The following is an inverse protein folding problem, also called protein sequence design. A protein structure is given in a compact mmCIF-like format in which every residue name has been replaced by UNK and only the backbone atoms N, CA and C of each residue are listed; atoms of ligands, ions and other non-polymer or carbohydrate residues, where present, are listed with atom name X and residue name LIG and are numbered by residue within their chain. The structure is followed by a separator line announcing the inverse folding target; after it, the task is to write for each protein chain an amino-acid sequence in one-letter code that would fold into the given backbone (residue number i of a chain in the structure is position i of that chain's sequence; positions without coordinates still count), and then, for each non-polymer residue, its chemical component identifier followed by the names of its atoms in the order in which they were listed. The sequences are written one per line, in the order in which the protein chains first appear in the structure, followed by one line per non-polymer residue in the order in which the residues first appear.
data_IF_636157547126
#
_entry.id   IF_636157547126
#
_cell.length_a   1.000
_cell.length_b   1.000
_cell.length_c   1.000
_cell.angle_alpha   90.00
_cell.angle_beta   90.00
_cell.angle_gamma   90.00
#
_symmetry.space_group_name_H-M   'P 1'
#
loop_
_entity.id
_entity.type
_entity.pdbx_description
1 polymer ?
#
# COMPACT_ATOMS: atom_id res chain seq x y z
N UNK A 1 23.45 52.26 -25.30
CA UNK A 1 21.74 51.22 -25.81
C UNK A 1 22.28 49.50 -26.25
N UNK A 2 23.33 49.41 -27.09
CA UNK A 2 23.33 48.40 -27.82
C UNK A 2 23.45 47.44 -26.53
N UNK A 3 24.25 47.55 -25.30
CA UNK A 3 24.94 46.98 -24.55
C UNK A 3 23.30 46.69 -23.45
N UNK A 4 22.58 47.27 -23.86
CA UNK A 4 21.62 47.25 -22.21
C UNK A 4 20.74 46.41 -23.35
N UNK A 5 20.29 46.46 -24.60
CA UNK A 5 19.66 45.71 -25.41
C UNK A 5 20.15 43.97 -25.35
N UNK A 6 21.10 43.86 -25.49
CA UNK A 6 22.39 42.66 -25.24
C UNK A 6 22.43 42.06 -24.16
N UNK A 7 22.55 42.86 -23.11
CA UNK A 7 22.16 41.94 -21.92
C UNK A 7 20.90 41.89 -21.13
N UNK A 8 19.80 42.41 -21.89
CA UNK A 8 18.50 41.71 -21.49
C UNK A 8 18.20 40.49 -22.28
N UNK A 9 18.92 40.41 -23.52
CA UNK A 9 18.87 38.97 -24.47
C UNK A 9 19.47 37.60 -23.89
N UNK A 10 20.47 38.20 -23.13
CA UNK A 10 21.30 36.85 -22.70
C UNK A 10 20.88 37.16 -21.17
N UNK A 11 20.47 38.01 -19.98
CA UNK A 11 19.65 37.62 -19.28
C UNK A 11 18.26 36.60 -19.51
N UNK A 12 17.89 36.64 -20.77
CA UNK A 12 15.98 36.03 -21.12
C UNK A 12 16.71 34.77 -21.26
N UNK A 13 17.67 34.28 -21.98
CA UNK A 13 18.70 32.96 -22.05
C UNK A 13 18.74 32.54 -20.73
N UNK A 14 19.65 33.14 -19.57
CA UNK A 14 20.24 32.55 -18.76
C UNK A 14 18.90 32.22 -17.75
N UNK A 15 17.46 33.08 -17.43
CA UNK A 15 16.36 32.93 -17.19
C UNK A 15 15.80 31.44 -17.23
N UNK A 16 15.47 31.30 -18.57
CA UNK A 16 15.18 30.13 -19.16
C UNK A 16 16.35 28.58 -18.70
N UNK A 17 17.53 29.07 -19.12
CA UNK A 17 17.95 28.16 -18.71
C UNK A 17 18.43 27.50 -17.50
N UNK A 18 18.08 28.73 -16.53
CA UNK A 18 17.68 28.23 -14.73
C UNK A 18 16.55 27.67 -14.61
N UNK A 19 15.26 27.74 -15.29
CA UNK A 19 14.46 27.09 -14.75
C UNK A 19 14.42 25.98 -15.57
N UNK A 20 14.73 25.90 -16.84
CA UNK A 20 15.37 23.97 -17.35
C UNK A 20 16.09 22.91 -16.83
N UNK A 21 17.42 23.58 -16.25
CA UNK A 21 18.24 23.21 -15.42
C UNK A 21 17.49 22.61 -13.91
N UNK A 22 17.15 23.65 -13.43
CA UNK A 22 16.39 23.21 -12.18
C UNK A 22 15.27 22.47 -11.89
N UNK A 23 14.33 22.35 -12.95
CA UNK A 23 13.03 21.30 -13.57
C UNK A 23 13.90 19.72 -14.20
N UNK A 24 14.77 19.73 -14.38
CA UNK A 24 15.42 18.59 -14.98
C UNK A 24 16.29 18.30 -13.48
N UNK A 25 16.90 18.94 -12.71
CA UNK A 25 17.44 18.44 -11.60
C UNK A 25 16.56 17.68 -10.63
N UNK A 26 15.47 18.28 -10.47
CA UNK A 26 14.52 18.04 -9.58
C UNK A 26 14.03 16.50 -9.68
N UNK A 27 13.65 16.38 -10.93
CA UNK A 27 12.87 15.38 -11.81
C UNK A 27 14.39 14.01 -11.58
N UNK A 28 15.09 14.39 -11.73
CA UNK A 28 16.58 13.48 -11.67
C UNK A 28 16.64 13.41 -10.48
N UNK A 29 16.46 14.28 -9.71
CA UNK A 29 16.63 13.69 -7.43
C UNK A 29 15.56 12.63 -7.61
N UNK A 30 14.13 13.17 -7.78
CA UNK A 30 13.37 12.42 -7.04
C UNK A 30 13.38 10.95 -8.24
N UNK A 31 13.79 10.66 -9.45
CA UNK A 31 13.46 9.63 -10.06
C UNK A 31 14.70 8.52 -9.88
N UNK A 32 15.78 9.06 -9.35
CA UNK A 32 16.75 8.32 -8.76
C UNK A 32 16.72 8.08 -7.44
N UNK A 33 16.06 8.34 -6.49
CA UNK A 33 15.42 8.66 -5.20
C UNK A 33 15.05 7.28 -5.55
N UNK A 34 13.68 7.72 -6.56
CA UNK A 34 12.86 6.01 -6.41
C UNK A 34 13.14 5.01 -6.83
N UNK A 35 14.12 5.00 -7.91
CA UNK A 35 15.12 3.75 -8.39
C UNK A 35 15.71 3.20 -7.04
N UNK A 36 16.06 4.08 -5.70
CA UNK A 36 16.78 3.67 -4.96
C UNK A 36 16.07 2.69 -3.85
N UNK A 37 15.01 2.95 -3.91
CA UNK A 37 13.82 2.35 -3.28
C UNK A 37 13.42 0.82 -3.80
N UNK A 38 13.39 0.89 -5.04
CA UNK A 38 12.63 -0.19 -5.97
C UNK A 38 13.98 -1.34 -6.22
N UNK A 39 15.23 -1.15 -6.32
CA UNK A 39 16.37 -1.53 -6.48
C UNK A 39 17.24 -2.00 -4.95
N UNK A 40 16.49 -2.06 -3.76
CA UNK A 40 17.21 -2.32 -2.51
C UNK A 40 18.41 -1.23 -1.92
N UNK A 41 18.19 -0.14 -2.06
CA UNK A 41 19.60 0.73 -2.21
C UNK A 41 20.46 0.23 -2.82
N UNK A 42 20.21 -0.01 -4.12
CA UNK A 42 21.62 -0.22 -5.15
C UNK A 42 21.75 1.84 -5.68
N UNK A 43 22.85 2.07 -4.99
CA UNK A 43 23.45 3.51 -5.37
C UNK A 43 23.43 3.63 -6.27
N UNK A 44 24.10 2.78 -7.30
CA UNK A 44 24.85 2.42 -8.82
C UNK A 44 23.41 2.64 -9.62
N UNK A 45 22.88 1.62 -9.53
CA UNK A 45 21.69 2.07 -10.67
C UNK A 45 20.42 3.31 -10.37
N UNK A 46 20.49 3.85 -9.06
CA UNK A 46 20.16 5.31 -8.53
C UNK A 46 20.55 6.18 -9.02
N UNK A 47 21.65 6.17 -9.35
CA UNK A 47 22.68 7.77 -9.91
C UNK A 47 22.77 7.38 -11.54
N UNK A 48 22.70 6.34 -12.11
CA UNK A 48 22.29 6.18 -13.63
C UNK A 48 20.95 6.42 -13.91
N UNK A 49 19.91 5.65 -13.39
CA UNK A 49 18.62 6.36 -13.33
C UNK A 49 18.47 7.72 -13.56
N UNK A 50 19.20 8.20 -12.21
CA UNK A 50 18.83 10.07 -12.28
C UNK A 50 20.13 10.91 -12.78
N UNK A 51 20.57 10.29 -13.81
CA UNK A 51 21.64 10.63 -14.90
C UNK A 51 20.91 10.81 -15.67
N UNK A 52 20.51 9.63 -16.39
CA UNK A 52 19.71 9.55 -17.58
C UNK A 52 18.40 10.62 -17.33
N UNK A 53 17.87 10.66 -16.77
CA UNK A 53 16.31 11.12 -16.28
C UNK A 53 16.76 13.09 -16.67
N UNK A 54 17.88 12.93 -15.72
CA UNK A 54 18.48 14.57 -15.85
C UNK A 54 19.42 14.96 -17.85
N UNK A 55 19.40 14.21 -18.37
CA UNK A 55 20.13 13.83 -19.58
C UNK A 55 18.79 13.70 -20.45
N UNK A 56 17.35 13.30 -20.44
CA UNK A 56 16.56 13.85 -21.39
C UNK A 56 15.92 15.05 -20.97
N UNK A 57 15.55 15.13 -19.86
CA UNK A 57 14.97 16.61 -19.51
C UNK A 57 15.15 17.71 -19.65
N UNK A 58 16.86 17.82 -19.99
CA UNK A 58 17.37 18.87 -20.33
C UNK A 58 17.58 18.83 -21.57
N UNK A 59 16.59 20.22 -22.33
CA UNK A 59 16.27 20.70 -23.36
C UNK A 59 17.72 20.82 -24.05
N UNK A 60 17.54 20.79 -25.26
CA UNK A 60 18.93 21.16 -25.61
C UNK A 60 19.26 22.93 -25.79
N UNK A 61 20.24 23.25 -24.53
CA UNK A 61 20.04 24.80 -24.81
C UNK A 61 21.64 25.01 -25.09
N UNK A 62 21.67 25.71 -26.07
CA UNK A 62 22.93 26.56 -26.74
C UNK A 62 23.94 27.17 -25.57
N UNK A 63 25.41 26.68 -25.72
CA UNK A 63 26.00 27.13 -24.80
C UNK A 63 26.42 27.21 -23.26
N UNK A 64 25.34 26.07 -22.89
CA UNK A 64 25.54 25.77 -21.18
C UNK A 64 26.54 24.66 -21.42
N UNK A 65 27.35 25.01 -20.19
CA UNK A 65 28.96 24.62 -20.13
C UNK A 65 28.87 23.92 -18.54
N UNK A 66 29.25 23.05 -18.28
CA UNK A 66 29.49 22.19 -16.86
C UNK A 66 28.73 20.90 -16.66
N UNK A 67 28.61 20.34 -15.79
CA UNK A 67 27.79 18.86 -14.98
C UNK A 67 27.03 18.69 -13.99
N UNK A 68 26.27 18.23 -14.03
CA UNK A 68 25.57 17.89 -12.71
C UNK A 68 25.69 16.31 -12.34
N UNK A 69 26.02 16.13 -11.50
CA UNK A 69 26.24 14.88 -10.99
C UNK A 69 25.68 14.29 -10.20
N UNK A 70 25.23 13.34 -9.93
CA UNK A 70 24.25 12.60 -8.89
C UNK A 70 25.00 11.62 -7.86
N UNK A 71 24.85 11.89 -6.45
CA UNK A 71 25.56 11.03 -5.58
C UNK A 71 24.58 10.18 -4.33
N UNK A 72 24.49 9.28 -3.99
CA UNK A 72 23.69 8.57 -2.66
C UNK A 72 24.25 9.06 -1.46
N UNK A 73 23.77 9.08 -0.26
CA UNK A 73 24.77 9.59 0.87
C UNK A 73 23.40 8.94 1.71
N UNK A 74 23.60 9.04 3.05
CA UNK A 74 23.06 9.16 4.21
C UNK A 74 22.79 7.31 4.73
N UNK A 75 23.99 6.62 4.69
CA UNK A 75 23.75 5.06 4.10
C UNK A 75 22.76 4.77 3.47
N UNK A 76 22.45 5.22 2.19
CA UNK A 76 21.76 4.97 1.11
C UNK A 76 19.72 4.84 1.10
N UNK A 77 19.96 6.07 1.82
CA UNK A 77 18.60 6.47 2.28
C UNK A 77 18.47 7.92 1.48
N UNK A 78 18.81 8.47 0.63
CA UNK A 78 18.70 10.09 0.42
C UNK A 78 19.72 10.15 -0.93
N UNK A 79 19.27 10.55 -1.95
CA UNK A 79 19.88 11.08 -3.27
C UNK A 79 20.05 12.71 -3.44
N UNK A 80 21.11 13.31 -4.23
CA UNK A 80 22.40 14.68 -3.77
C UNK A 80 22.16 14.86 -4.88
N UNK A 81 22.19 16.01 -5.94
CA UNK A 81 22.59 16.48 -6.77
C UNK A 81 23.58 17.86 -6.81
N UNK A 82 25.15 17.16 -7.29
CA UNK A 82 25.88 18.09 -7.26
C UNK A 82 26.26 18.45 -8.42
N UNK A 83 27.25 19.89 -8.63
CA UNK A 83 27.58 20.23 -9.84
C UNK A 83 27.46 21.82 -9.94
N UNK A 84 28.06 22.61 -11.10
CA UNK A 84 28.24 23.89 -11.61
C UNK A 84 27.69 24.04 -12.91
N UNK A 85 26.64 24.40 -13.17
CA UNK A 85 26.22 24.90 -14.64
C UNK A 85 26.32 25.92 -14.73
N UNK A 86 26.88 26.60 -16.12
CA UNK A 86 27.23 28.20 -16.06
C UNK A 86 26.74 28.13 -17.48
N UNK A 87 26.00 29.22 -18.03
CA UNK A 87 25.69 29.33 -19.46
C UNK A 87 26.44 30.35 -19.69
N UNK A 88 27.03 30.51 -21.50
CA UNK A 88 27.60 31.97 -21.77
C UNK A 88 26.77 32.73 -22.65
N UNK A 89 27.32 33.89 -22.22
CA UNK A 89 26.86 34.94 -22.79
C UNK A 89 27.27 36.14 -23.30
N UNK A 90 27.38 35.59 -24.61
CA UNK A 90 28.12 36.57 -26.07
C UNK A 90 27.77 38.00 -25.98
N UNK A 91 27.07 38.32 -25.57
CA UNK A 91 26.52 39.77 -25.91
C UNK A 91 27.02 40.80 -24.82
N UNK A 92 26.73 40.20 -23.44
CA UNK A 92 27.38 40.95 -22.16
C UNK A 92 29.20 40.19 -22.40
N UNK A 93 29.27 39.64 -22.83
CA UNK A 93 31.02 39.37 -23.41
C UNK A 93 31.81 40.91 -23.79
N UNK A 94 31.17 41.59 -24.52
CA UNK A 94 31.70 42.49 -24.71
C UNK A 94 31.48 43.59 -23.53
N UNK A 95 31.20 43.53 -22.43
CA UNK A 95 31.43 44.28 -21.22
C UNK A 95 32.16 43.11 -20.28
N UNK A 96 32.62 42.09 -20.44
CA UNK A 96 33.55 41.72 -19.61
C UNK A 96 33.03 40.28 -19.02
N UNK A 97 31.84 40.64 -19.15
CA UNK A 97 31.62 39.21 -18.55
C UNK A 97 30.86 37.93 -19.80
N UNK A 98 31.51 36.93 -19.89
CA UNK A 98 31.53 35.56 -20.47
C UNK A 98 30.56 34.66 -20.31
N UNK A 99 30.44 34.58 -18.96
CA UNK A 99 29.72 33.30 -18.47
C UNK A 99 28.68 33.89 -17.15
N UNK A 100 27.61 33.28 -17.14
CA UNK A 100 26.69 33.57 -16.07
C UNK A 100 26.25 32.00 -15.52
N UNK A 101 26.57 32.15 -14.26
CA UNK A 101 26.37 30.28 -12.97
C UNK A 101 24.53 30.57 -13.33
N UNK A 102 24.05 28.92 -13.87
CA UNK A 102 22.90 28.97 -13.90
C UNK A 102 22.41 28.57 -12.98
N UNK A 103 23.29 27.44 -12.61
CA UNK A 103 23.08 26.49 -11.31
C UNK A 103 24.14 26.07 -10.40
N UNK A 104 24.64 26.51 -9.14
CA UNK A 104 25.46 25.92 -8.64
C UNK A 104 24.86 25.25 -7.16
N UNK A 105 25.52 24.04 -7.63
CA UNK A 105 24.73 23.05 -6.41
C UNK A 105 26.06 22.42 -5.56
N UNK A 106 26.15 22.59 -3.90
CA UNK A 106 26.66 22.27 -3.58
C UNK A 106 25.72 21.36 -1.79
N UNK A 107 26.31 20.00 -1.53
CA UNK A 107 25.90 19.60 -0.38
C UNK A 107 25.23 20.45 0.48
N UNK A 108 25.60 21.28 1.27
CA UNK A 108 25.08 22.37 1.42
C UNK A 108 23.42 22.97 1.24
N UNK A 109 23.23 23.65 -0.42
CA UNK A 109 22.27 24.30 -1.10
C UNK A 109 21.37 23.32 -2.03
N UNK A 110 22.06 22.05 -2.35
CA UNK A 110 21.55 20.71 -3.28
C UNK A 110 19.99 20.06 -2.81
N UNK A 111 19.19 20.16 -3.63
CA UNK A 111 18.33 19.75 -3.69
C UNK A 111 18.24 17.77 -3.37
N UNK A 112 17.97 17.32 -2.51
CA UNK A 112 18.15 16.33 -1.45
C UNK A 112 16.47 15.70 -1.84
N UNK A 113 16.55 14.56 -2.36
CA UNK A 113 15.26 13.32 -2.24
C UNK A 113 15.85 12.73 -1.03
N UNK A 114 14.93 12.49 -0.10
CA UNK A 114 15.18 11.32 0.68
C UNK A 114 13.96 10.68 0.58
N UNK A 115 13.95 9.25 1.41
CA UNK A 115 13.37 8.40 1.65
C UNK A 115 12.81 8.59 2.95
N UNK A 116 11.76 8.89 3.47
CA UNK A 116 11.28 8.77 4.28
C UNK A 116 11.53 7.93 5.25
N UNK A 117 12.32 7.90 5.73
CA UNK A 117 12.73 6.89 7.07
C UNK A 117 12.07 7.61 8.39
N UNK A 118 11.42 6.83 9.18
CA UNK A 118 10.56 7.31 10.10
C UNK A 118 10.91 9.20 11.06
N UNK A 119 12.28 9.01 11.07
CA UNK A 119 12.84 10.27 11.18
C UNK A 119 12.51 12.00 11.12
N UNK A 120 12.66 11.90 9.75
CA UNK A 120 12.06 12.82 9.22
C UNK A 120 10.37 12.78 8.65
N UNK A 121 9.54 11.70 8.96
CA UNK A 121 8.29 11.81 8.48
C UNK A 121 7.25 12.78 9.43
N UNK A 122 6.16 13.78 8.83
CA UNK A 122 5.63 14.23 9.68
C UNK A 122 4.40 13.22 10.18
N UNK A 123 4.07 12.35 9.65
CA UNK A 123 2.65 11.27 9.82
C UNK A 123 3.13 10.34 10.06
N UNK A 124 2.39 9.44 10.61
CA UNK A 124 2.27 7.45 11.45
C UNK A 124 1.34 7.41 10.17
N UNK A 125 1.87 6.26 9.62
CA UNK A 125 1.07 5.49 8.66
C UNK A 125 0.76 3.56 9.43
N UNK A 126 -0.59 3.51 9.19
CA UNK A 126 -1.03 2.05 9.49
C UNK A 126 -1.41 2.01 8.21
N UNK A 127 -0.84 0.46 7.91
CA UNK A 127 -1.69 -0.17 6.41
C UNK A 127 -1.96 -1.33 6.86
N UNK A 128 -2.88 -2.18 6.51
CA UNK A 128 -3.61 -3.34 6.35
C UNK A 128 -3.74 -3.88 5.06
N UNK A 129 -2.95 -5.36 5.10
CA UNK A 129 -3.33 -5.80 3.73
C UNK A 129 -3.64 -7.00 3.15
N UNK A 130 -5.17 -6.86 2.44
CA UNK A 130 -5.62 -8.14 2.33
C UNK A 130 -4.92 -8.99 0.87
N UNK A 131 -5.14 -10.25 1.69
CA UNK A 131 -4.27 -11.08 1.19
C UNK A 131 -5.23 -12.32 0.50
N UNK A 132 -5.62 -12.31 -1.28
CA UNK A 132 -6.16 -13.56 -1.73
C UNK A 132 -4.67 -14.98 -1.50
N UNK A 133 -5.87 -15.64 -0.78
CA UNK A 133 -5.04 -17.42 -0.87
C UNK A 133 -5.90 -18.10 -1.24
N UNK A 134 -7.22 -17.65 -1.64
CA UNK A 134 -8.35 -18.61 -2.68
C UNK A 134 -7.32 -19.92 -3.31
N UNK A 135 -7.66 -21.35 -3.71
CA UNK A 135 -7.17 -21.52 -4.67
C UNK A 135 -6.73 -21.41 -6.29
N UNK A 136 -7.40 -20.33 -6.83
CA UNK A 136 -7.06 -19.85 -7.81
C UNK A 136 -5.46 -19.38 -7.55
N UNK A 137 -4.94 -18.75 -6.27
CA UNK A 137 -3.56 -18.21 -6.27
C UNK A 137 -2.74 -19.13 -6.37
N UNK A 138 -3.01 -20.60 -6.25
CA UNK A 138 -1.93 -21.66 -6.18
C UNK A 138 -1.04 -21.53 -7.50
N UNK A 139 0.44 -21.97 -6.90
CA UNK A 139 1.68 -21.44 -7.78
C UNK A 139 2.25 -20.49 -7.59
N UNK A 140 2.69 -20.18 -8.88
CA UNK A 140 2.86 -18.78 -9.19
C UNK A 140 2.86 -18.00 -8.78
N UNK A 141 1.21 -17.48 -8.60
CA UNK A 141 0.72 -16.52 -8.35
C UNK A 141 0.73 -15.89 -7.06
N UNK A 142 0.61 -17.06 -5.43
CA UNK A 142 0.99 -16.72 -4.57
C UNK A 142 2.47 -16.84 -4.24
N UNK A 143 3.16 -16.93 -4.72
CA UNK A 143 4.67 -16.61 -4.72
C UNK A 143 5.17 -15.39 -4.84
N UNK A 144 4.63 -14.73 -6.22
CA UNK A 144 4.41 -13.32 -6.71
C UNK A 144 3.58 -12.25 -5.80
N UNK A 145 2.41 -12.90 -5.27
CA UNK A 145 2.10 -11.98 -4.30
C UNK A 145 2.77 -12.04 -3.28
N UNK A 146 3.43 -12.78 -2.25
CA UNK A 146 4.41 -13.18 -1.34
C UNK A 146 5.54 -12.20 -1.32
N UNK A 147 6.29 -11.85 -2.94
CA UNK A 147 7.33 -10.87 -3.38
C UNK A 147 6.86 -9.60 -3.07
N UNK A 148 5.87 -9.42 -3.93
CA UNK A 148 5.30 -7.77 -4.19
C UNK A 148 4.76 -7.37 -2.76
N UNK A 149 4.09 -8.10 -1.77
CA UNK A 149 4.21 -7.64 -0.48
C UNK A 149 5.26 -7.40 0.54
N UNK A 150 5.99 -8.59 0.15
CA UNK A 150 6.91 -8.29 0.84
C UNK A 150 8.31 -6.84 0.94
N UNK A 151 8.29 -6.38 -0.95
CA UNK A 151 9.25 -5.45 -1.42
C UNK A 151 8.10 -3.97 -0.94
N UNK A 152 7.00 -4.12 -0.69
CA UNK A 152 6.13 -3.20 0.29
C UNK A 152 6.40 -2.88 1.06
N UNK A 153 6.70 -4.34 2.20
CA UNK A 153 6.89 -3.96 3.44
C UNK A 153 8.15 -3.35 4.11
N UNK A 154 9.05 -3.68 3.34
CA UNK A 154 10.69 -3.18 3.15
C UNK A 154 10.88 -1.62 3.09
N UNK A 155 9.65 -1.45 1.87
CA UNK A 155 10.03 0.02 2.38
C UNK A 155 8.59 1.21 3.06
N UNK A 156 7.61 0.57 3.42
CA UNK A 156 6.68 1.25 4.23
C UNK A 156 7.42 1.10 5.63
N UNK A 157 7.89 -0.08 6.28
CA UNK A 157 7.69 -0.44 7.53
C UNK A 157 9.41 0.43 7.86
N UNK A 158 8.79 1.09 8.39
CA UNK A 158 10.48 1.94 9.11
C UNK A 158 11.11 1.53 10.01
N UNK A 159 12.64 1.25 10.35
CA UNK A 159 13.32 -0.05 11.55
C UNK A 159 13.20 1.33 12.53
N UNK A 160 13.19 2.43 12.06
CA UNK A 160 13.19 3.76 13.52
C UNK A 160 11.90 4.04 13.31
N UNK A 161 11.20 4.16 14.89
CA UNK A 161 9.80 4.58 15.11
C UNK A 161 9.54 5.45 15.99
N UNK A 162 10.45 6.20 16.13
CA UNK A 162 10.85 7.05 17.62
C UNK A 162 10.29 8.83 17.02
N UNK A 163 10.48 9.09 16.27
CA UNK A 163 9.84 10.20 15.67
C UNK A 163 8.07 9.70 15.39
N UNK A 164 8.14 8.67 14.13
CA UNK A 164 6.50 8.44 13.26
C UNK A 164 6.59 6.74 13.45
N UNK A 165 5.29 6.58 13.77
CA UNK A 165 4.86 4.83 13.53
C UNK A 165 4.89 4.03 11.49
N UNK A 166 5.03 3.32 11.68
CA UNK A 166 4.86 2.72 10.21
C UNK A 166 4.40 1.29 10.79
N UNK A 167 3.30 0.60 10.29
CA UNK A 167 3.45 -0.53 11.02
C UNK A 167 2.30 -1.34 10.12
N UNK A 168 2.24 -2.51 9.75
CA UNK A 168 1.86 -2.99 8.91
C UNK A 168 1.04 -3.90 9.40
N UNK A 169 -0.77 -4.74 9.02
CA UNK A 169 -1.12 -5.82 9.69
C UNK A 169 -1.30 -6.43 8.32
N UNK A 170 -2.04 -8.06 7.97
CA UNK A 170 -1.97 -8.83 7.43
C UNK A 170 -2.85 -9.71 7.42
N UNK A 171 -3.98 -10.01 6.27
CA UNK A 171 -5.51 -10.58 6.50
C UNK A 171 -5.37 -11.25 5.61
N UNK A 172 -4.69 -12.65 5.35
CA UNK A 172 -4.72 -13.71 4.04
C UNK A 172 -6.09 -14.06 4.74
N UNK A 173 -7.01 -14.40 3.43
CA UNK A 173 -8.06 -14.84 3.04
C UNK A 173 -8.39 -15.98 2.24
N UNK A 174 -9.73 -16.72 2.63
CA UNK A 174 -10.03 -17.53 0.87
C UNK A 174 -11.47 -17.86 1.73
N UNK A 175 -11.29 -19.41 1.98
CA UNK A 175 -12.84 -19.49 2.63
C UNK A 175 -13.21 -18.66 3.76
N UNK A 176 -11.83 -18.82 4.65
CA UNK A 176 -12.58 -18.10 5.90
C UNK A 176 -11.68 -17.51 6.43
N UNK A 177 -11.83 -16.26 7.76
CA UNK A 177 -10.24 -15.67 8.56
C UNK A 177 -9.81 -16.70 9.31
N UNK A 178 -8.66 -16.89 8.96
CA UNK A 178 -7.79 -18.00 10.05
C UNK A 178 -7.22 -16.56 11.57
N UNK A 179 -7.74 -17.36 12.19
CA UNK A 179 -6.96 -16.40 13.70
C UNK A 179 -6.69 -17.72 14.68
N UNK A 180 -5.24 -17.45 15.06
CA UNK A 180 -4.24 -18.72 15.54
C UNK A 180 -4.19 -18.60 16.70
N UNK A 181 -4.89 -16.96 17.41
CA UNK A 181 -4.85 -16.98 18.92
C UNK A 181 -6.14 -17.07 19.51
N UNK A 182 -6.18 -18.69 20.24
CA UNK A 182 -7.54 -18.56 20.55
C UNK A 182 -8.12 -17.73 21.84
N UNK A 183 -7.48 -16.74 22.45
CA UNK A 183 -7.97 -16.18 23.43
C UNK A 183 -8.55 -14.65 22.51
N UNK A 184 -8.08 -14.27 21.42
CA UNK A 184 -8.91 -13.86 20.76
C UNK A 184 -9.80 -14.41 19.20
N UNK A 185 -10.02 -15.43 19.54
CA UNK A 185 -11.07 -16.61 18.76
C UNK A 185 -12.23 -16.21 20.12
N UNK A 186 -12.19 -16.35 20.89
CA UNK A 186 -13.19 -16.32 21.79
C UNK A 186 -13.97 -15.35 22.57
N UNK A 187 -13.22 -13.52 22.07
CA UNK A 187 -13.29 -12.59 21.68
C UNK A 187 -14.56 -12.40 20.71
N UNK A 188 -13.85 -12.54 19.75
CA UNK A 188 -14.95 -12.45 18.34
C UNK A 188 -15.66 -13.05 17.67
N UNK A 189 -15.61 -14.76 17.86
CA UNK A 189 -16.11 -15.63 17.47
C UNK A 189 -17.70 -16.26 18.34
N UNK A 190 -18.93 -16.14 17.66
CA UNK A 190 -19.79 -16.82 18.58
C UNK A 190 -19.86 -18.14 19.39
N UNK A 191 -19.59 -18.36 20.67
CA UNK A 191 -19.80 -19.82 21.60
C UNK A 191 -20.62 -20.67 20.33
N UNK A 192 -20.09 -21.30 19.60
CA UNK A 192 -21.05 -22.20 18.67
C UNK A 192 -20.93 -24.35 19.40
N UNK A 193 -21.78 -25.03 18.29
CA UNK A 193 -21.40 -26.29 18.92
C UNK A 193 -20.19 -26.90 17.95
N UNK A 194 -19.32 -27.55 18.58
CA UNK A 194 -17.95 -28.34 17.70
C UNK A 194 -18.77 -28.80 16.28
N UNK A 195 -19.98 -29.37 16.08
CA UNK A 195 -20.61 -29.84 15.01
C UNK A 195 -22.16 -29.42 15.04
N UNK A 196 -22.23 -29.12 13.59
CA UNK A 196 -23.50 -28.84 13.48
C UNK A 196 -24.34 -29.27 12.23
N UNK A 197 -25.35 -30.05 12.55
CA UNK A 197 -26.50 -30.45 11.79
C UNK A 197 -27.00 -30.07 11.05
N UNK A 198 -27.36 -29.94 9.96
CA UNK A 198 -28.40 -28.63 8.68
C UNK A 198 -28.84 -29.71 7.43
N UNK A 199 -29.36 -29.18 6.81
CA UNK A 199 -30.14 -29.78 5.62
C UNK A 199 -29.08 -29.38 4.40
N UNK A 200 -28.66 -29.92 3.50
CA UNK A 200 -28.08 -29.31 2.16
C UNK A 200 -29.34 -29.19 1.25
N UNK A 201 -28.52 -28.80 0.15
CA UNK A 201 -29.54 -28.54 -1.17
C UNK A 201 -30.04 -29.78 -1.77
N UNK A 202 -29.73 -31.15 -1.69
CA UNK A 202 -30.15 -32.12 -2.15
C UNK A 202 -31.63 -32.78 -1.13
N UNK A 203 -32.15 -31.98 0.20
CA UNK A 203 -32.19 -32.14 1.20
C UNK A 203 -32.15 -33.52 2.33
N UNK A 204 -30.48 -33.82 2.19
CA UNK A 204 -30.06 -34.52 2.58
C UNK A 204 -29.74 -33.76 4.12
N UNK A 205 -29.83 -34.99 5.16
CA UNK A 205 -29.21 -34.51 6.74
C UNK A 205 -27.51 -34.21 6.47
N UNK A 206 -26.97 -33.26 7.28
CA UNK A 206 -25.88 -33.12 7.32
C UNK A 206 -25.40 -32.96 8.55
N UNK A 207 -23.94 -33.38 8.60
CA UNK A 207 -22.95 -33.18 10.24
C UNK A 207 -21.83 -32.87 9.80
N UNK A 208 -21.66 -31.52 9.98
CA UNK A 208 -19.92 -31.31 9.78
C UNK A 208 -19.32 -30.51 10.34
N UNK A 209 -17.97 -30.28 10.58
CA UNK A 209 -17.61 -29.98 11.61
C UNK A 209 -17.08 -28.76 12.29
N UNK A 210 -16.40 -28.15 13.20
CA UNK A 210 -16.14 -26.49 13.19
C UNK A 210 -14.68 -26.56 12.92
N UNK A 211 -13.87 -25.96 12.51
CA UNK A 211 -12.39 -25.07 12.65
C UNK A 211 -12.50 -24.84 13.73
N UNK A 212 -11.91 -24.29 14.70
CA UNK A 212 -11.68 -23.57 16.05
C UNK A 212 -10.78 -22.19 16.02
N UNK A 213 -10.19 -22.53 14.53
CA UNK A 213 -9.46 -20.78 14.41
C UNK A 213 -10.20 -20.65 13.30
N UNK A 214 -11.03 -20.45 12.26
CA UNK A 214 -11.32 -19.98 11.64
C UNK A 214 -13.06 -19.06 12.05
N UNK A 215 -13.24 -18.16 11.44
CA UNK A 215 -14.33 -17.30 11.49
C UNK A 215 -15.12 -16.64 10.27
N UNK A 216 -16.41 -16.69 10.18
CA UNK A 216 -16.91 -16.20 8.84
C UNK A 216 -17.43 -14.47 8.78
N UNK A 217 -18.80 -14.69 8.31
CA UNK A 217 -18.77 -13.21 8.81
C UNK A 217 -20.25 -12.94 10.07
N UNK A 218 -19.77 -11.82 10.16
CA UNK A 218 -21.41 -11.21 11.27
C UNK A 218 -22.66 -11.29 10.59
N UNK A 219 -23.74 -11.43 10.85
CA UNK A 219 -24.78 -10.94 10.41
C UNK A 219 -25.34 -9.63 10.50
N UNK A 220 -26.08 -9.26 9.71
CA UNK A 220 -27.49 -8.16 10.12
C UNK A 220 -26.29 -6.66 9.18
N UNK A 221 -26.81 -5.73 10.48
CA UNK A 221 -26.20 -4.28 10.12
C UNK A 221 -24.68 -4.55 10.66
N UNK A 222 -24.35 -5.29 11.96
CA UNK A 222 -22.76 -5.31 11.88
C UNK A 222 -21.94 -6.26 10.95
N UNK A 223 -22.28 -6.85 10.23
CA UNK A 223 -21.61 -7.29 8.83
C UNK A 223 -20.84 -5.81 7.85
N UNK A 224 -21.29 -4.76 8.15
CA UNK A 224 -20.86 -3.35 7.05
C UNK A 224 -20.05 -3.08 8.75
N UNK A 225 -20.31 -3.12 9.78
CA UNK A 225 -19.30 -2.05 10.65
C UNK A 225 -18.19 -2.33 10.94
N UNK A 226 -17.31 -1.75 11.51
CA UNK A 226 -15.93 -2.11 12.22
C UNK A 226 -15.64 -1.85 13.65
N UNK A 227 -17.33 -2.04 14.87
CA UNK A 227 -16.99 -1.89 15.73
C UNK A 227 -16.21 -3.25 16.40
N UNK A 228 -15.91 -3.40 17.34
CA UNK A 228 -15.62 -4.16 18.12
C UNK A 228 -16.79 -5.41 18.30
N UNK A 229 -16.90 -7.00 18.02
CA UNK A 229 -17.84 -7.57 17.78
C UNK A 229 -18.05 -8.19 19.68
N UNK A 230 -19.68 -7.84 19.74
CA UNK A 230 -20.14 -8.56 21.31
C UNK A 230 -21.16 -9.02 20.86
N UNK A 231 -21.17 -10.29 21.83
CA UNK A 231 -22.88 -10.77 22.10
C UNK A 231 -23.35 -11.41 20.94
N UNK A 232 -24.51 -10.96 20.25
CA UNK A 232 -25.33 -11.46 19.13
C UNK A 232 -24.41 -11.45 17.86
N UNK A 233 -23.19 -9.79 18.01
CA UNK A 233 -22.87 -9.50 16.83
C UNK A 233 -21.45 -9.97 16.36
N UNK A 234 -20.78 -10.60 17.29
CA UNK A 234 -19.47 -11.63 16.85
C UNK A 234 -19.87 -12.52 15.46
N UNK A 235 -18.99 -12.74 14.87
CA UNK A 235 -18.28 -13.55 13.94
C UNK A 235 -18.99 -14.98 14.22
N UNK A 236 -19.75 -15.78 13.11
CA UNK A 236 -19.80 -16.94 13.13
C UNK A 236 -19.09 -17.71 12.80
N UNK A 237 -18.68 -19.17 13.26
CA UNK A 237 -18.01 -20.15 13.61
C UNK A 237 -18.04 -20.73 11.87
N UNK A 238 -16.85 -20.82 11.32
CA UNK A 238 -16.56 -21.80 9.83
C UNK A 238 -17.20 -23.26 10.34
N UNK A 239 -17.58 -23.89 9.82
CA UNK A 239 -18.24 -25.19 9.64
C UNK A 239 -17.86 -26.09 8.26
N UNK A 240 -16.76 -26.97 8.24
CA UNK A 240 -16.62 -28.05 6.52
C UNK A 240 -16.93 -29.77 7.08
N UNK A 241 -16.64 -30.24 6.07
CA UNK A 241 -16.66 -31.65 6.17
C UNK A 241 -15.65 -32.44 6.67
N UNK A 242 -14.48 -31.58 6.67
CA UNK A 242 -13.27 -32.30 7.49
C UNK A 242 -13.21 -31.70 8.61
N UNK A 243 -13.83 -30.58 9.00
CA UNK A 243 -13.43 -29.37 10.35
C UNK A 243 -12.13 -28.35 9.77
N UNK A 244 -11.54 -28.38 8.57
CA UNK A 244 -10.44 -27.74 8.49
C UNK A 244 -11.16 -26.43 7.24
N UNK A 245 -10.71 -25.14 7.35
CA UNK A 245 -10.98 -24.09 6.81
C UNK A 245 -9.63 -24.02 5.89
N UNK A 246 -9.62 -23.08 4.58
CA UNK A 246 -8.56 -22.13 3.83
C UNK A 246 -8.78 -20.66 4.49
N UNK A 247 -7.68 -19.95 4.39
CA UNK A 247 -6.21 -20.57 4.26
C UNK A 247 -5.95 -21.41 5.52
N UNK A 248 -4.86 -22.96 5.16
CA UNK A 248 -5.04 -23.69 5.87
C UNK A 248 -4.14 -23.22 7.02
N UNK A 249 -3.21 -22.35 6.73
CA UNK A 249 -1.85 -21.74 7.41
C UNK A 249 -2.05 -20.65 7.16
N UNK A 250 -1.72 -19.59 7.86
CA UNK A 250 -1.59 -17.87 7.88
C UNK A 250 -2.52 -17.03 8.61
N UNK A 251 -2.80 -17.09 9.61
CA UNK A 251 -3.92 -16.60 10.30
C UNK A 251 -3.45 -14.81 10.33
N UNK A 252 -4.28 -14.32 10.87
CA UNK A 252 -4.17 -12.68 10.52
C UNK A 252 -2.89 -12.30 11.49
N UNK A 253 -2.28 -11.31 11.04
CA UNK A 253 -1.29 -10.39 11.85
C UNK A 253 -1.74 -9.07 12.04
N UNK A 254 -2.45 -8.49 13.30
CA UNK A 254 -2.39 -7.50 14.09
C UNK A 254 -1.20 -6.41 13.58
N UNK A 255 -1.89 -4.66 13.67
CA UNK A 255 -0.63 -3.77 13.05
C UNK A 255 0.66 -3.93 13.99
N UNK A 256 1.91 -4.07 13.41
CA UNK A 256 3.13 -4.80 14.06
C UNK A 256 4.25 -3.95 12.85
N UNK A 257 5.64 -3.21 13.67
CA UNK A 257 6.52 -3.24 12.43
C UNK A 257 7.85 -3.78 12.36
N UNK A 258 7.50 -4.88 13.23
CA UNK A 258 8.35 -6.42 13.15
C UNK A 258 8.04 -7.03 11.49
N UNK A 259 9.05 -6.43 10.93
CA UNK A 259 9.52 -7.22 9.67
C UNK A 259 9.53 -8.69 9.27
N UNK A 260 10.13 -9.31 10.26
CA UNK A 260 10.08 -11.15 10.59
C UNK A 260 9.58 -11.53 11.45
N UNK A 261 8.25 -10.75 11.46
CA UNK A 261 7.14 -11.84 11.90
C UNK A 261 5.82 -11.26 11.01
N UNK A 262 5.97 -11.08 10.40
CA UNK A 262 5.39 -10.31 8.75
C UNK A 262 5.70 -11.30 7.72
N UNK A 263 6.83 -11.14 7.67
CA UNK A 263 8.08 -12.30 6.70
C UNK A 263 7.39 -13.98 6.95
N UNK A 264 7.96 -14.19 7.91
CA UNK A 264 7.45 -15.41 8.47
C UNK A 264 6.12 -15.57 7.73
N UNK A 265 5.12 -15.28 8.56
CA UNK A 265 3.66 -14.89 7.86
C UNK A 265 3.63 -15.47 6.63
N UNK A 266 3.73 -14.35 5.63
CA UNK A 266 4.16 -14.61 4.09
C UNK A 266 4.86 -15.90 4.05
N UNK A 267 5.64 -16.83 4.58
CA UNK A 267 6.41 -17.94 3.65
C UNK A 267 5.51 -18.67 4.30
N UNK A 268 4.77 -18.74 5.21
CA UNK A 268 3.86 -20.14 5.75
C UNK A 268 2.23 -19.89 4.65
N UNK A 269 2.02 -18.78 3.75
CA UNK A 269 0.51 -18.63 3.14
C UNK A 269 0.88 -20.18 2.22
N UNK A 270 -0.33 -20.57 2.15
CA UNK A 270 -0.79 -21.36 1.00
C UNK A 270 -2.00 -21.39 0.53
N UNK A 271 -2.02 -21.45 -0.52
CA UNK A 271 -3.33 -20.95 -1.35
C UNK A 271 -4.82 -22.10 -1.69
N UNK A 272 -5.61 -22.28 -1.26
CA UNK A 272 -6.70 -23.40 -0.90
C UNK A 272 -8.20 -22.48 -1.04
N UNK A 273 -9.11 -23.47 -1.43
CA UNK A 273 -10.33 -22.89 -0.40
C UNK A 273 -10.86 -21.99 -2.03
N UNK A 274 -12.11 -21.69 -1.53
CA UNK A 274 -13.02 -20.19 -2.68
C UNK A 274 -12.79 -19.14 -2.12
N UNK A 275 -13.54 -18.19 -2.53
CA UNK A 275 -13.11 -16.59 -2.36
C UNK A 275 -14.21 -15.75 -1.96
N UNK A 276 -13.75 -15.73 -0.14
CA UNK A 276 -14.81 -15.11 0.77
C UNK A 276 -14.23 -13.24 0.58
N UNK A 277 -14.20 -12.99 -0.03
CA UNK A 277 -13.57 -11.31 -0.56
C UNK A 277 -14.24 -10.49 0.44
N UNK A 278 -15.63 -10.28 0.77
CA UNK A 278 -15.87 -9.92 1.87
C UNK A 278 -15.08 -9.95 3.21
N UNK A 279 -14.98 -10.97 3.53
CA UNK A 279 -14.35 -11.41 5.05
C UNK A 279 -12.72 -10.25 4.64
N UNK A 280 -12.17 -10.54 3.67
CA UNK A 280 -10.90 -9.95 3.81
C UNK A 280 -11.27 -8.68 3.84
N UNK A 281 -12.20 -8.13 3.24
CA UNK A 281 -12.05 -6.59 3.34
C UNK A 281 -12.81 -6.06 4.69
N UNK A 282 -13.69 -6.84 5.23
CA UNK A 282 -14.07 -6.37 7.08
C UNK A 282 -12.98 -6.43 7.64
N UNK A 283 -11.77 -7.52 7.78
CA UNK A 283 -11.06 -7.84 8.60
C UNK A 283 -9.97 -6.81 8.14
N UNK A 284 -9.81 -6.61 6.98
CA UNK A 284 -8.43 -5.46 7.24
C UNK A 284 -9.06 -4.03 7.16
N UNK A 285 -10.24 -3.33 7.56
CA UNK A 285 -10.86 -2.74 8.45
C UNK A 285 -10.58 -2.94 10.05
N UNK A 286 -11.33 -3.92 10.25
CA UNK A 286 -11.34 -4.36 11.64
C UNK A 286 -9.58 -3.99 12.24
N UNK A 287 -8.64 -4.82 11.23
CA UNK A 287 -7.25 -4.39 11.85
C UNK A 287 -6.53 -2.83 12.13
N UNK A 288 -7.37 -1.86 11.43
CA UNK A 288 -7.28 -0.50 11.22
C UNK A 288 -8.03 0.19 12.22
N UNK A 289 -9.07 -0.60 12.74
CA UNK A 289 -10.24 0.37 13.70
C UNK A 289 -9.48 0.38 14.62
N UNK A 290 -9.55 1.58 15.88
CA UNK A 290 -9.57 1.91 17.10
C UNK A 290 -10.75 1.57 17.81
N UNK A 291 -11.49 0.75 17.34
CA UNK A 291 -12.47 0.18 18.36
C UNK A 291 -12.14 -1.10 18.68
N UNK A 292 -11.15 -1.53 17.79
CA UNK A 292 -11.19 -3.02 18.15
C UNK A 292 -9.69 -3.15 18.45
N UNK A 293 -9.50 -1.87 19.32
CA UNK A 293 -8.46 -1.79 20.05
C UNK A 293 -8.49 -2.36 21.82
N UNK A 294 -9.93 -2.81 22.25
CA UNK A 294 -9.92 -3.40 23.61
C UNK A 294 -10.05 -5.12 23.17
N UNK A 295 -9.59 -5.53 21.90
CA UNK A 295 -9.92 -6.72 21.71
C UNK A 295 -8.42 -7.63 21.26
N UNK A 296 -7.96 -6.36 20.66
CA UNK A 296 -6.11 -6.62 19.86
C UNK A 296 -5.67 -6.54 20.96
N UNK A 297 -3.56 -7.70 20.80
CA UNK A 297 -2.93 -6.92 21.42
C UNK A 297 -2.68 -5.74 21.58
N UNK A 298 -1.87 -5.57 22.95
CA UNK A 298 -1.20 -3.98 23.10
C UNK A 298 -0.20 -3.58 21.61
N UNK A 299 0.17 -4.29 21.49
CA UNK A 299 1.24 -3.81 20.52
C UNK A 299 0.45 -3.83 18.97
N UNK A 300 -0.43 -4.49 18.67
CA UNK A 300 -1.17 -4.44 17.49
C UNK A 300 -2.17 -3.33 17.11
N UNK A 301 -2.29 -2.33 18.54
CA UNK A 301 -4.23 -1.89 18.55
C UNK A 301 -3.65 -0.51 17.42
N UNK A 302 -4.53 -0.18 16.76
CA UNK A 302 -4.92 0.96 15.64
C UNK A 302 -5.02 2.36 16.31
N UNK A 303 -4.28 3.43 15.63
CA UNK A 303 -4.49 4.63 16.68
C UNK A 303 -6.09 4.76 16.26
N UNK A 304 -6.32 6.09 16.94
CA UNK A 304 -7.56 6.74 16.88
C UNK A 304 -8.15 7.65 15.53
N UNK A 305 -9.34 7.04 14.90
CA UNK A 305 -9.70 8.10 14.08
C UNK A 305 -9.82 9.95 13.66
N UNK A 306 -9.64 9.96 15.17
CA UNK A 306 -10.02 11.64 15.39
C UNK A 306 -7.84 12.20 14.97
N UNK A 307 -7.15 11.26 14.42
CA UNK A 307 -5.52 11.35 13.99
C UNK A 307 -5.73 11.92 12.43
N UNK A 308 -6.82 11.35 11.95
CA UNK A 308 -6.83 11.58 10.58
C UNK A 308 -7.31 12.70 10.34
N UNK A 309 -7.95 13.61 10.79
CA UNK A 309 -8.06 14.72 10.48
C UNK A 309 -6.74 16.34 10.97
N UNK A 310 -6.34 15.39 12.40
CA UNK A 310 -5.50 16.36 12.95
C UNK A 310 -4.90 16.75 11.91
N UNK A 311 -3.63 17.97 12.01
CA UNK A 311 -2.67 18.39 11.06
C UNK A 311 -0.68 18.77 12.10
N UNK A 312 -0.08 18.30 11.42
CA UNK A 312 1.07 18.91 11.82
C UNK A 312 0.73 20.72 11.42
N UNK A 313 2.30 20.99 11.56
CA UNK A 313 2.31 22.78 11.73
C UNK A 313 2.69 23.25 10.09
N UNK A 314 3.39 21.65 8.97
CA UNK A 314 2.95 22.06 8.03
C UNK A 314 1.95 21.91 6.91
N UNK A 315 0.76 21.34 7.52
CA UNK A 315 -0.42 20.69 6.99
C UNK A 315 -0.52 19.10 6.87
N UNK A 316 0.47 18.50 7.20
CA UNK A 316 0.22 17.03 6.96
C UNK A 316 -0.67 16.50 8.44
N UNK A 317 -1.27 15.43 7.74
CA UNK A 317 -1.91 14.42 8.46
C UNK A 317 -1.16 13.71 9.54
N UNK A 318 -1.68 13.96 10.90
CA UNK A 318 -1.02 13.41 12.34
C UNK A 318 -0.50 11.46 11.87
N UNK A 319 -2.26 10.82 10.89
CA UNK A 319 -2.07 9.90 10.87
C UNK A 319 -2.93 9.51 9.45
N UNK A 320 -1.97 8.42 9.02
CA UNK A 320 -2.75 7.59 7.74
C UNK A 320 -3.51 6.48 7.97
N UNK A 321 -4.35 5.98 7.71
CA UNK A 321 -4.72 4.78 7.50
C UNK A 321 -5.16 4.17 6.02
N UNK A 322 -4.53 2.82 5.70
CA UNK A 322 -4.90 2.56 4.54
C UNK A 322 -4.89 0.82 4.31
N UNK A 323 -5.74 0.76 3.25
CA UNK A 323 -5.96 -0.06 2.93
C UNK A 323 -5.68 -0.95 1.87
N UNK A 324 -4.93 -1.74 1.44
CA UNK A 324 -4.52 -2.60 0.25
C UNK A 324 -5.48 -3.62 -0.25
N UNK A 325 -6.02 -3.33 -1.20
CA UNK A 325 -7.10 -4.48 -1.48
C UNK A 325 -6.86 -5.53 -2.78
N UNK A 326 -6.12 -6.85 -2.42
CA UNK A 326 -6.19 -7.44 -3.67
C UNK A 326 -6.83 -9.06 -3.93
N UNK A 327 -7.35 -9.03 -5.02
CA UNK A 327 -8.12 -10.66 -5.52
C UNK A 327 -7.47 -10.66 -7.09
N UNK A 328 -7.66 -12.05 -6.89
CA UNK A 328 -7.03 -12.50 -8.53
C UNK A 328 -8.95 -13.54 -9.42
N UNK A 329 -9.65 -13.59 -8.18
CA UNK A 329 -11.02 -14.06 -8.92
C UNK A 329 -11.94 -13.64 -8.87
N UNK A 330 -13.30 -13.77 -8.90
CA UNK A 330 -14.59 -13.49 -8.76
C UNK A 330 -14.68 -13.65 -7.31
N UNK A 331 -15.50 -13.18 -6.12
CA UNK A 331 -15.96 -13.52 -4.91
C UNK A 331 -17.14 -14.26 -5.03
N UNK A 332 -16.99 -15.53 -4.74
CA UNK A 332 -17.99 -16.70 -4.83
C UNK A 332 -18.46 -16.96 -3.58
N UNK A 333 -18.15 -16.76 -2.64
CA UNK A 333 -18.49 -17.57 -1.26
C UNK A 333 -19.30 -16.32 -0.13
N UNK A 334 -20.40 -17.17 -0.14
CA UNK A 334 -21.40 -16.62 1.14
C UNK A 334 -21.46 -18.04 1.77
N UNK A 335 -22.21 -17.33 3.24
CA UNK A 335 -22.68 -17.79 4.45
C UNK A 335 -24.35 -18.00 4.85
N UNK A 336 -24.18 -19.12 5.38
CA UNK A 336 -25.67 -19.69 5.89
C UNK A 336 -25.08 -19.94 7.51
N UNK A 337 -25.37 -19.49 8.79
CA UNK A 337 -24.90 -20.00 9.66
C UNK A 337 -23.42 -20.93 10.01
N UNK A 338 -22.55 -19.83 8.80
CA UNK A 338 -20.85 -20.71 8.77
C UNK A 338 -20.87 -21.35 7.74
N UNK A 339 -21.28 -21.94 7.25
CA UNK A 339 -22.21 -22.74 6.39
C UNK A 339 -22.43 -22.14 5.18
N UNK A 340 -21.32 -22.84 3.75
CA UNK A 340 -21.56 -22.13 2.77
C UNK A 340 -22.94 -22.22 2.16
N UNK A 341 -23.31 -21.22 1.64
CA UNK A 341 -25.20 -21.08 1.59
C UNK A 341 -25.02 -21.77 -0.05
N UNK A 342 -24.53 -22.11 -1.06
CA UNK A 342 -24.47 -23.52 -1.91
C UNK A 342 -24.52 -24.66 -1.43
N UNK A 343 -24.16 -24.82 -0.11
CA UNK A 343 -24.24 -26.43 0.26
C UNK A 343 -25.15 -26.17 1.24
N UNK A 344 -25.73 -25.17 2.16
CA UNK A 344 -26.68 -25.67 3.00
C UNK A 344 -27.90 -25.27 2.08
N UNK A 345 -29.08 -25.42 2.53
CA UNK A 345 -30.40 -25.13 2.29
C UNK A 345 -30.98 -23.66 2.93
N UNK A 346 -30.45 -23.08 2.70
CA UNK A 346 -30.55 -21.09 3.54
C UNK A 346 -29.85 -20.43 2.77
N UNK A 347 -30.52 -19.30 2.07
CA UNK A 347 -30.07 -18.37 1.89
C UNK A 347 -29.15 -17.42 2.64
N UNK A 348 -27.74 -16.68 2.01
CA UNK A 348 -26.94 -16.12 3.05
C UNK A 348 -27.66 -14.68 3.37
N UNK A 349 -27.47 -14.67 4.78
CA UNK A 349 -28.26 -13.28 5.08
C UNK A 349 -27.92 -11.94 4.96
N UNK A 350 -26.73 -11.77 4.33
CA UNK A 350 -26.39 -10.63 3.97
C UNK A 350 -26.25 -10.72 2.36
N UNK A 351 -26.74 -11.69 1.79
CA UNK A 351 -26.61 -11.79 0.60
C UNK A 351 -25.42 -11.61 -0.02
N UNK A 352 -24.79 -11.43 -1.68
CA UNK A 352 -23.91 -11.74 -2.09
C UNK A 352 -22.27 -10.88 -1.62
N UNK A 353 -21.19 -11.70 -1.78
CA UNK A 353 -19.94 -11.07 -1.31
C UNK A 353 -19.72 -9.84 -1.99
N UNK A 354 -19.74 -9.35 -3.57
CA UNK A 354 -19.43 -8.34 -4.29
C UNK A 354 -20.36 -7.57 -3.55
N UNK A 355 -21.06 -7.25 -3.46
CA UNK A 355 -22.27 -5.99 -2.75
C UNK A 355 -21.71 -5.39 -1.35
N UNK A 356 -21.00 -6.85 -0.48
CA UNK A 356 -20.76 -6.83 0.37
C UNK A 356 -19.79 -5.90 0.64
N UNK A 357 -18.49 -6.26 -0.01
CA UNK A 357 -17.62 -5.94 -0.50
C UNK A 357 -17.76 -4.35 -0.66
N UNK A 358 -18.67 -3.42 -1.70
CA UNK A 358 -18.70 -2.53 -2.16
C UNK A 358 -19.46 -1.47 -0.73
N UNK A 359 -20.16 -2.50 0.10
CA UNK A 359 -20.92 -1.65 1.35
C UNK A 359 -19.50 -1.58 2.41
N UNK A 360 -19.09 -2.54 2.60
CA UNK A 360 -17.65 -2.37 3.55
C UNK A 360 -16.72 -1.52 2.67
N UNK A 361 -16.17 -1.69 1.58
CA UNK A 361 -15.14 -0.55 1.18
C UNK A 361 -15.77 0.97 1.45
N UNK A 362 -17.49 1.51 1.23
CA UNK A 362 -17.83 2.71 1.29
C UNK A 362 -17.81 2.84 2.30
N UNK A 363 -18.04 2.31 3.51
CA UNK A 363 -18.19 2.74 4.51
C UNK A 363 -16.28 2.76 5.60
N UNK A 364 -15.51 2.11 4.79
CA UNK A 364 -14.21 1.95 5.14
C UNK A 364 -13.56 3.75 4.69
N UNK A 365 -13.95 4.35 3.64
CA UNK A 365 -13.34 5.42 2.72
C UNK A 365 -14.34 6.68 3.77
N UNK A 366 -15.52 6.54 4.42
CA UNK A 366 -16.61 7.62 4.95
C UNK A 366 -15.75 7.58 6.50
N UNK A 367 -14.47 6.41 6.81
CA UNK A 367 -14.18 6.50 7.94
C UNK A 367 -12.81 6.79 7.50
N UNK A 368 -12.32 7.52 6.34
CA UNK A 368 -11.40 8.59 6.23
C UNK A 368 -10.36 8.09 5.77
N UNK A 369 -10.26 6.02 5.58
CA UNK A 369 -9.14 5.43 5.33
C UNK A 369 -8.98 5.23 3.43
N UNK A 370 -7.62 5.39 3.51
CA UNK A 370 -7.39 5.31 1.70
C UNK A 370 -7.22 3.98 1.30
N UNK A 371 -8.02 3.57 0.18
CA UNK A 371 -8.12 2.39 -0.49
C UNK A 371 -7.39 2.28 -1.49
N UNK A 372 -6.26 1.19 -1.75
CA UNK A 372 -5.73 0.60 -2.75
C UNK A 372 -6.11 -0.16 -3.02
N UNK A 373 -6.47 -0.92 -4.55
CA UNK A 373 -7.20 -1.83 -5.26
C UNK A 373 -6.56 -2.87 -6.09
N UNK A 374 -6.10 -3.56 -6.08
CA UNK A 374 -5.19 -4.73 -6.91
C UNK A 374 -6.15 -5.83 -7.75
N UNK A 375 -6.76 -5.75 -9.19
CA UNK A 375 -6.85 -6.72 -9.51
C UNK A 375 -5.70 -7.79 -10.24
N UNK A 376 -5.56 -9.12 -9.88
CA UNK A 376 -4.15 -9.76 -10.36
C UNK A 376 -4.99 -10.62 -11.23
N UNK A 377 -4.12 -11.01 -12.69
CA UNK A 377 -5.02 -11.68 -14.01
C UNK A 377 -6.15 -12.13 -13.50
N UNK A 378 -6.87 -10.99 -14.05
CA UNK A 378 -8.42 -10.70 -13.86
C UNK A 378 -8.63 -10.35 -15.14
N UNK A 379 -9.80 -10.42 -15.35
CA UNK A 379 -10.34 -9.92 -16.91
C UNK A 379 -10.73 -7.97 -16.65
N UNK A 380 -10.55 -7.23 -17.19
CA UNK A 380 -10.79 -6.06 -17.09
C UNK A 380 -12.14 -5.41 -16.85
N UNK A 381 -13.02 -6.07 -17.75
CA UNK A 381 -14.62 -6.17 -18.05
C UNK A 381 -15.30 -7.03 -17.27
N UNK A 382 -14.87 -7.83 -16.23
CA UNK A 382 -15.23 -8.78 -14.79
C UNK A 382 -15.93 -8.41 -13.62
N UNK A 383 -16.63 -8.71 -13.27
CA UNK A 383 -17.58 -8.29 -12.34
C UNK A 383 -16.49 -7.99 -11.01
N UNK A 384 -15.80 -8.72 -10.57
CA UNK A 384 -14.36 -8.44 -9.94
C UNK A 384 -13.52 -7.21 -10.11
N UNK A 385 -13.57 -6.50 -11.42
CA UNK A 385 -13.02 -5.78 -11.71
C UNK A 385 -13.44 -4.41 -10.97
N UNK A 386 -14.78 -4.64 -11.73
CA UNK A 386 -15.52 -3.92 -11.51
C UNK A 386 -15.55 -3.18 -10.01
N UNK A 387 -16.04 -4.43 -9.53
CA UNK A 387 -15.67 -4.26 -7.59
C UNK A 387 -14.99 -3.28 -6.80
N UNK A 388 -13.49 -4.36 -7.54
CA UNK A 388 -12.35 -3.66 -6.83
C UNK A 388 -11.83 -2.46 -7.38
N UNK A 389 -12.35 -2.00 -8.54
CA UNK A 389 -12.49 -0.22 -9.17
C UNK A 389 -12.97 0.39 -7.84
N UNK A 390 -14.28 -0.12 -7.65
CA UNK A 390 -15.29 0.83 -7.26
C UNK A 390 -15.17 1.10 -5.50
N UNK A 391 -14.31 -0.21 -4.89
CA UNK A 391 -13.36 -0.20 -3.72
C UNK A 391 -12.57 0.79 -3.31
N UNK A 392 -11.64 1.15 -4.70
CA UNK A 392 -10.51 2.36 -5.04
C UNK A 392 -10.96 3.27 -4.32
N UNK A 393 -10.30 4.39 -3.47
CA UNK A 393 -10.40 5.82 -2.76
C UNK A 393 -10.39 6.97 -4.16
N UNK A 394 -9.80 6.26 -5.25
CA UNK A 394 -9.79 7.22 -6.44
C UNK A 394 -9.81 6.23 -7.53
N UNK A 395 -9.36 6.72 -9.14
CA UNK A 395 -9.27 5.82 -10.40
C UNK A 395 -7.61 5.63 -10.28
N UNK A 396 -6.83 6.63 -9.11
CA UNK A 396 -5.45 6.69 -9.49
C UNK A 396 -4.66 5.85 -8.19
N UNK A 397 -5.58 4.90 -7.45
CA UNK A 397 -5.41 4.24 -6.30
C UNK A 397 -5.82 2.37 -6.75
N UNK A 398 -6.48 2.56 -7.69
CA UNK A 398 -6.77 0.83 -8.54
C UNK A 398 -5.57 0.55 -9.64
N UNK A 399 -5.55 -0.71 -9.07
CA UNK A 399 -4.10 -1.24 -10.10
C UNK A 399 -4.78 -2.44 -10.98
N UNK A 400 -4.25 -2.67 -12.09
CA UNK A 400 -4.71 -4.19 -12.66
C UNK A 400 -3.30 -4.74 -13.44
N UNK A 401 -3.02 -5.82 -12.48
CA UNK A 401 -1.65 -6.47 -12.93
C UNK A 401 -1.86 -7.65 -13.44
N UNK A 402 -1.81 -7.45 -14.66
CA UNK A 402 -1.75 -8.84 -15.97
C UNK A 402 -0.79 -9.91 -15.62
N UNK A 403 0.42 -9.29 -14.53
CA UNK A 403 1.28 -10.43 -14.82
C UNK A 403 2.54 -10.33 -13.58
N UNK A 404 3.56 -11.16 -13.30
CA UNK A 404 3.98 -10.76 -12.04
C UNK A 404 5.29 -9.71 -12.20
N UNK A 405 5.32 -8.94 -13.30
CA UNK A 405 6.13 -7.88 -13.07
C UNK A 405 5.58 -6.75 -12.86
N UNK A 406 4.31 -6.85 -13.43
CA UNK A 406 3.11 -5.38 -13.12
C UNK A 406 2.65 -5.90 -12.06
N UNK A 407 2.43 -6.79 -11.18
CA UNK A 407 1.91 -7.16 -9.94
C UNK A 407 3.35 -6.59 -8.65
N UNK A 408 4.04 -6.47 -8.84
CA UNK A 408 5.35 -5.80 -8.25
C UNK A 408 5.51 -5.07 -8.13
N UNK A 409 5.69 -4.07 -9.30
CA UNK A 409 5.23 -2.42 -9.29
C UNK A 409 4.23 -1.90 -9.18
N UNK A 410 2.54 -2.40 -9.16
CA UNK A 410 1.62 -2.33 -8.38
C UNK A 410 1.85 -2.08 -6.94
N UNK A 411 2.69 -3.09 -6.10
CA UNK A 411 2.64 -2.89 -4.54
C UNK A 411 3.79 -1.87 -4.84
N UNK A 412 4.71 -1.62 -5.05
CA UNK A 412 5.81 -0.93 -5.35
C UNK A 412 5.19 0.74 -5.43
N UNK A 413 4.64 1.24 -6.34
CA UNK A 413 3.70 2.29 -6.90
C UNK A 413 3.11 2.71 -5.18
N UNK A 414 2.10 1.51 -5.22
CA UNK A 414 1.50 1.44 -3.87
C UNK A 414 2.54 2.12 -2.58
N UNK A 415 3.29 1.46 -2.03
CA UNK A 415 4.23 1.26 -1.06
C UNK A 415 4.86 3.10 -1.55
N UNK A 416 5.13 3.62 -2.15
CA UNK A 416 6.20 4.57 -2.62
C UNK A 416 4.91 5.90 -2.40
N UNK A 417 3.60 5.65 -2.63
CA UNK A 417 2.73 6.98 -2.54
C UNK A 417 2.45 6.73 -0.97
N UNK A 418 2.31 5.62 -0.13
CA UNK A 418 2.16 5.46 0.93
C UNK A 418 3.25 6.24 1.61
N UNK A 419 4.67 5.78 1.16
CA UNK A 419 5.62 6.27 1.83
C UNK A 419 6.36 8.17 2.25
N UNK A 420 5.37 8.94 0.90
CA UNK A 420 5.79 9.75 0.54
C UNK A 420 7.31 10.26 0.46
N UNK A 421 7.79 10.50 -0.91
CA UNK A 421 9.19 11.06 -1.00
C UNK A 421 9.12 12.28 -0.72
N UNK A 422 9.81 12.84 0.22
CA UNK A 422 10.03 14.64 0.64
C UNK A 422 11.24 15.24 -0.24
N UNK A 423 11.15 16.08 -0.87
CA UNK A 423 12.16 16.70 -1.95
C UNK A 423 12.17 18.51 -1.30
N UNK A 424 13.31 18.20 0.05
CA UNK A 424 14.16 19.53 0.43
C UNK A 424 14.28 20.21 -0.70
N UNK A 425 14.09 21.42 -1.05
CA UNK A 425 15.30 22.46 -1.63
C UNK A 425 15.99 22.97 -0.95
N UNK A 426 17.05 22.56 -0.47
CA UNK A 426 18.18 22.77 -0.30
C UNK A 426 18.06 25.26 -0.10
N UNK A 427 18.11 25.95 1.25
CA UNK A 427 18.27 27.27 1.52
C UNK A 427 18.76 28.40 0.15
#
# INVERSE_FOLDING_TARGET
MLLVVGGAVDFGRWLSARNAVRSAVDKAVIAGARTLQIEGRNALAAVDVAQRYYDRNLRVISGLEGRITFRVIRKDTALIAEGKVFIDTPLLALAGIRKLPVLILSEANAPEAFLAEGAKSETDIEVALMLDTSGSMLGGRLENLKQAVNDLIDIVVWDDQSSHASRVALVPFADAIRIDDPALVSLVVRPSPSRFRFTDIDGNTRIWRRDPACATDRVGAAAYLDDAPEGPDQFNAYYSADGTCDPKYGAIVPLTNDKTRLRSKLDMLSAGGETAGHLGIAWTWNLLSPRWAGVLPADGRPAPYSLLEQRTDSGAPLLRKIAVLMSDSEFNLEYCDGVDDAVINCDAPNGNSIANSQHLCANMKAAGITIFSVGFDISEAGATASALQRCASSPSTYYLAQDTGALRQAYRDIALRISQIHVTQGP
#
